data_IF_688708834152
#
_entry.id   IF_688708834152
#
_cell.length_a   1.000
_cell.length_b   1.000
_cell.length_c   1.000
_cell.angle_alpha   90.00
_cell.angle_beta   90.00
_cell.angle_gamma   90.00
#
_symmetry.space_group_name_H-M   'P 1'
#
loop_
_entity.id
_entity.type
_entity.pdbx_description
1 polymer ?
#
# COMPACT_ATOMS: atom_id res chain seq x y z
N UNK A 1 -20.88 -17.34 -46.32
CA UNK A 1 -20.26 -16.72 -45.29
C UNK A 1 -19.03 -17.05 -45.89
N UNK A 2 -18.66 -15.93 -45.64
CA UNK A 2 -17.01 -15.78 -46.13
C UNK A 2 -16.11 -15.80 -44.47
N UNK A 3 -15.52 -16.69 -44.27
CA UNK A 3 -14.51 -16.40 -43.06
C UNK A 3 -14.18 -14.74 -42.84
N UNK A 4 -14.74 -14.38 -41.70
CA UNK A 4 -13.62 -12.75 -41.17
C UNK A 4 -12.04 -13.64 -40.87
N UNK A 5 -11.80 -13.12 -42.32
CA UNK A 5 -10.28 -13.27 -41.72
C UNK A 5 -10.04 -12.10 -40.74
N UNK A 6 -9.30 -13.02 -39.80
CA UNK A 6 -8.63 -12.37 -38.62
C UNK A 6 -7.48 -11.27 -39.01
N UNK A 7 -7.63 -9.98 -38.99
CA UNK A 7 -6.30 -9.31 -39.05
C UNK A 7 -5.12 -9.67 -38.25
N UNK A 8 -4.33 -10.23 -38.74
CA UNK A 8 -3.20 -10.67 -37.56
C UNK A 8 -2.93 -9.34 -36.97
N UNK A 9 -3.20 -8.58 -35.94
CA UNK A 9 -2.50 -7.79 -35.09
C UNK A 9 -1.60 -8.58 -34.35
N UNK A 10 -0.23 -8.56 -34.39
CA UNK A 10 0.56 -8.87 -33.64
C UNK A 10 0.52 -7.96 -32.47
N UNK A 11 0.07 -8.30 -31.05
CA UNK A 11 0.06 -7.75 -30.06
C UNK A 11 1.60 -6.91 -29.77
N UNK A 12 0.93 -5.28 -29.13
CA UNK A 12 2.98 -4.75 -29.21
C UNK A 12 3.16 -5.60 -27.61
N UNK A 13 4.31 -5.45 -27.50
CA UNK A 13 5.13 -5.59 -26.62
C UNK A 13 4.71 -5.26 -24.68
N UNK A 14 4.10 -4.36 -25.30
CA UNK A 14 3.07 -4.36 -23.89
C UNK A 14 2.08 -5.23 -23.76
N UNK A 15 1.13 -5.45 -24.62
CA UNK A 15 -0.02 -6.09 -24.94
C UNK A 15 0.56 -7.45 -24.38
N UNK A 16 1.55 -7.90 -24.96
CA UNK A 16 2.17 -9.39 -24.97
C UNK A 16 2.76 -10.04 -23.17
N UNK A 17 3.24 -8.71 -22.57
CA UNK A 17 4.05 -9.00 -21.19
C UNK A 17 2.44 -8.62 -20.23
N UNK A 18 1.57 -7.77 -20.28
CA UNK A 18 0.07 -7.77 -19.92
C UNK A 18 -0.76 -8.84 -19.70
N UNK A 19 -0.97 -9.81 -20.89
CA UNK A 19 -1.29 -10.96 -21.26
C UNK A 19 -0.24 -12.14 -20.16
N UNK A 20 0.59 -12.09 -19.88
CA UNK A 20 1.25 -12.82 -19.44
C UNK A 20 1.22 -12.78 -17.69
N UNK A 21 1.23 -11.56 -17.82
CA UNK A 21 0.80 -11.35 -16.00
C UNK A 21 -0.50 -11.90 -15.62
N UNK A 22 -1.82 -11.75 -16.70
CA UNK A 22 -3.10 -12.25 -16.39
C UNK A 22 -2.83 -13.31 -16.36
N UNK A 23 -2.24 -14.28 -17.18
CA UNK A 23 -2.31 -15.84 -16.94
C UNK A 23 -1.32 -15.84 -16.17
N UNK A 24 -0.75 -15.40 -15.26
CA UNK A 24 0.19 -16.09 -14.51
C UNK A 24 -0.71 -15.79 -13.34
N UNK A 25 -1.81 -14.60 -12.58
CA UNK A 25 -2.88 -14.48 -12.08
C UNK A 25 -3.84 -15.96 -12.29
N UNK A 26 -4.27 -16.58 -13.61
CA UNK A 26 -5.38 -17.43 -13.65
C UNK A 26 -4.23 -18.52 -13.19
N UNK A 27 -3.57 -18.98 -13.62
CA UNK A 27 -2.61 -20.37 -13.30
C UNK A 27 -2.63 -20.70 -12.18
N UNK A 28 -2.23 -19.66 -11.13
CA UNK A 28 -1.37 -19.66 -10.00
C UNK A 28 -2.22 -18.44 -8.93
N UNK A 29 -3.56 -18.80 -8.70
CA UNK A 29 -4.55 -18.30 -7.48
C UNK A 29 -3.86 -18.28 -6.11
N UNK A 30 -3.54 -17.24 -5.71
CA UNK A 30 -3.50 -17.53 -4.31
C UNK A 30 -4.66 -17.36 -3.46
N UNK A 31 -5.32 -18.12 -2.89
CA UNK A 31 -6.78 -17.95 -1.94
C UNK A 31 -6.04 -17.89 -0.75
N UNK A 32 -6.91 -16.60 -0.27
CA UNK A 32 -6.27 -16.24 1.58
C UNK A 32 -6.79 -17.88 2.50
N UNK A 33 -7.73 -18.33 2.09
CA UNK A 33 -8.65 -19.45 2.78
C UNK A 33 -7.62 -20.91 3.14
N UNK A 34 -6.58 -21.26 1.86
CA UNK A 34 -5.60 -22.16 1.69
C UNK A 34 -4.53 -21.55 2.49
N UNK A 35 -4.15 -20.48 1.53
CA UNK A 35 -2.70 -19.99 1.72
C UNK A 35 -2.01 -19.79 3.42
N UNK A 36 -3.15 -19.19 3.84
CA UNK A 36 -2.94 -18.61 5.42
C UNK A 36 -3.38 -19.01 6.45
N UNK A 37 -2.04 -19.51 7.55
CA UNK A 37 -2.43 -20.72 7.94
C UNK A 37 -3.38 -19.73 9.41
N UNK A 38 -4.75 -20.02 9.31
CA UNK A 38 -5.50 -19.56 9.89
C UNK A 38 -6.03 -20.15 11.32
N UNK A 39 -5.57 -21.33 11.60
CA UNK A 39 -5.88 -21.89 12.83
C UNK A 39 -4.90 -22.46 13.59
N UNK A 40 -3.32 -21.26 13.48
CA UNK A 40 -2.27 -21.45 14.08
C UNK A 40 -2.49 -21.03 14.95
N UNK A 41 -2.06 -20.75 16.45
CA UNK A 41 -2.69 -20.59 17.82
C UNK A 41 -1.58 -18.91 17.54
N UNK A 42 -1.93 -18.19 18.50
CA UNK A 42 -1.49 -16.68 19.09
C UNK A 42 -0.48 -17.25 19.56
N UNK A 43 1.05 -17.44 20.33
CA UNK A 43 1.95 -17.55 21.31
C UNK A 43 2.13 -16.65 22.24
N UNK A 44 2.37 -16.39 23.70
CA UNK A 44 2.84 -14.79 24.33
C UNK A 44 4.07 -14.56 23.79
N UNK A 45 4.93 -15.09 23.33
CA UNK A 45 6.09 -14.99 22.14
C UNK A 45 6.02 -14.35 20.86
N UNK A 46 4.83 -14.14 20.30
CA UNK A 46 4.61 -13.67 19.06
C UNK A 46 5.14 -12.30 19.21
N UNK A 47 5.55 -11.62 18.61
CA UNK A 47 5.36 -10.17 17.96
C UNK A 47 4.70 -10.04 16.55
N UNK A 48 3.88 -9.16 16.89
CA UNK A 48 2.90 -9.09 15.73
C UNK A 48 3.21 -7.77 14.54
N UNK A 49 4.38 -7.06 14.41
CA UNK A 49 5.01 -6.07 13.64
C UNK A 49 6.55 -6.33 14.30
N UNK A 50 7.38 -5.78 12.91
CA UNK A 50 8.94 -5.94 13.45
C UNK A 50 9.37 -4.71 13.85
N UNK A 51 10.41 -4.22 14.83
CA UNK A 51 10.84 -3.35 15.51
C UNK A 51 11.12 -2.53 15.20
N UNK A 52 11.17 -2.63 13.33
CA UNK A 52 12.01 -1.49 12.42
C UNK A 52 10.67 -0.77 11.96
N UNK A 53 9.71 -1.36 12.09
CA UNK A 53 8.64 -1.00 11.45
C UNK A 53 7.35 -0.34 12.70
N UNK A 54 7.88 -0.19 13.86
CA UNK A 54 6.99 0.05 14.95
C UNK A 54 7.57 1.15 14.94
N UNK A 55 6.30 1.87 15.56
CA UNK A 55 6.41 4.03 15.49
C UNK A 55 7.46 3.92 16.34
N UNK A 56 7.09 3.62 17.75
CA UNK A 56 8.00 4.28 18.83
C UNK A 56 9.42 3.51 18.83
N UNK A 57 9.44 2.33 18.59
CA UNK A 57 11.13 1.66 18.75
C UNK A 57 12.40 2.52 18.45
N UNK A 58 13.28 2.48 19.61
CA UNK A 58 14.64 3.57 18.90
C UNK A 58 14.32 4.65 19.71
N UNK A 59 13.10 5.50 20.13
CA UNK A 59 13.28 6.78 20.89
C UNK A 59 12.83 6.57 22.59
N UNK A 60 13.99 7.35 22.98
CA UNK A 60 13.53 6.55 24.50
C UNK A 60 12.19 6.17 25.22
N UNK A 61 11.25 6.93 24.69
CA UNK A 61 9.64 6.41 25.29
C UNK A 61 9.17 5.31 24.94
N UNK A 62 10.38 4.60 23.96
CA UNK A 62 9.78 2.90 24.11
C UNK A 62 10.60 2.17 25.38
N UNK A 63 11.53 2.48 26.01
CA UNK A 63 12.44 1.92 27.07
C UNK A 63 11.61 2.10 28.11
N UNK A 64 10.47 3.12 28.36
CA UNK A 64 9.84 3.32 29.17
C UNK A 64 8.34 2.22 29.53
N UNK A 65 8.08 1.61 27.90
CA UNK A 65 6.72 0.80 27.81
C UNK A 65 7.24 -0.51 28.55
N UNK A 66 6.56 -1.78 28.81
CA UNK A 66 7.01 -2.80 29.42
C UNK A 66 6.79 -3.75 28.01
N UNK A 67 7.70 -4.83 28.09
CA UNK A 67 7.69 -5.83 26.96
C UNK A 67 6.25 -5.90 26.75
N UNK A 68 5.32 -6.24 27.17
CA UNK A 68 4.00 -6.62 27.02
C UNK A 68 3.35 -5.61 26.16
N UNK A 69 3.55 -4.35 26.87
CA UNK A 69 3.10 -2.87 25.84
C UNK A 69 3.88 -2.96 24.54
N UNK A 70 5.26 -3.43 24.44
CA UNK A 70 6.13 -3.23 23.28
C UNK A 70 5.11 -3.65 22.10
N UNK A 71 5.11 -4.82 22.76
CA UNK A 71 4.08 -5.90 21.69
C UNK A 71 2.90 -5.64 21.69
N UNK A 72 1.98 -4.98 22.62
CA UNK A 72 0.58 -4.57 22.39
C UNK A 72 0.66 -3.17 20.86
N UNK A 73 1.56 -2.64 21.38
CA UNK A 73 2.02 -1.56 20.55
C UNK A 73 1.85 -1.54 18.85
N UNK A 74 2.95 -3.12 18.95
CA UNK A 74 3.30 -3.83 17.58
C UNK A 74 2.05 -4.12 16.95
N UNK A 75 1.21 -4.71 17.78
CA UNK A 75 -0.40 -5.49 17.58
C UNK A 75 -1.22 -4.11 16.92
N UNK A 76 -1.34 -3.57 17.69
CA UNK A 76 -2.50 -2.23 17.07
C UNK A 76 -2.04 -1.65 16.25
N UNK A 77 -0.71 -1.40 16.24
CA UNK A 77 -0.11 -0.86 14.79
C UNK A 77 -0.20 -1.66 12.98
N UNK A 78 -0.13 -2.87 13.65
CA UNK A 78 -0.41 -3.44 12.54
C UNK A 78 -1.61 -3.95 12.28
N UNK A 79 -2.79 -3.66 12.48
CA UNK A 79 -3.85 -3.53 12.83
C UNK A 79 -4.38 -2.49 11.72
N UNK A 80 -3.59 -1.44 12.02
CA UNK A 80 -4.06 -0.21 11.92
C UNK A 80 -3.42 -0.03 10.04
N UNK A 81 -2.11 -0.65 10.05
CA UNK A 81 -1.71 -0.72 8.87
C UNK A 81 -2.68 -1.65 7.70
N UNK A 82 -3.28 -2.96 8.23
CA UNK A 82 -4.06 -3.69 7.12
C UNK A 82 -5.51 -2.96 7.49
N UNK A 83 -5.97 -2.14 8.23
CA UNK A 83 -6.71 -1.31 7.71
C UNK A 83 -6.96 -0.42 6.80
N UNK A 84 -5.54 0.17 6.74
CA UNK A 84 -5.68 1.79 5.85
C UNK A 84 -5.33 0.82 4.59
N UNK A 85 -4.80 -0.71 4.59
CA UNK A 85 -4.31 -0.92 3.14
C UNK A 85 -5.59 -1.78 2.34
N UNK A 86 -6.31 -2.12 3.62
CA UNK A 86 -8.02 -2.43 2.83
C UNK A 86 -8.81 -1.29 2.52
N UNK A 87 -8.72 -0.08 3.19
CA UNK A 87 -9.82 1.29 3.06
C UNK A 87 -9.05 1.17 2.01
N UNK A 88 -7.78 1.49 1.47
CA UNK A 88 -7.10 2.08 0.17
C UNK A 88 -7.40 1.34 -1.26
N UNK A 89 -7.44 0.12 -1.03
CA UNK A 89 -8.12 -1.04 -1.89
C UNK A 89 -9.47 -0.86 -2.12
N UNK A 90 -10.41 -0.59 -1.22
CA UNK A 90 -11.80 -0.08 -1.72
C UNK A 90 -12.16 0.96 -2.32
N UNK A 91 -10.72 2.29 -2.18
CA UNK A 91 -10.73 3.65 -3.11
C UNK A 91 -10.24 2.94 -4.19
N UNK A 92 -9.44 1.76 -3.92
CA UNK A 92 -8.45 1.38 -6.18
C UNK A 92 -9.74 0.70 -6.61
N UNK A 93 -10.49 -0.55 -5.79
CA UNK A 93 -11.68 -0.61 -6.53
C UNK A 93 -12.66 0.17 -6.93
N UNK A 94 -12.88 1.33 -6.42
CA UNK A 94 -14.22 2.17 -6.94
C UNK A 94 -13.59 2.98 -7.70
N UNK A 95 -12.31 3.44 -8.00
CA UNK A 95 -11.74 4.10 -9.44
C UNK A 95 -11.81 2.81 -10.47
N UNK A 96 -11.29 1.74 -10.61
CA UNK A 96 -10.94 0.66 -11.70
C UNK A 96 -12.62 0.53 -11.60
N UNK A 97 -13.30 0.63 -11.15
CA UNK A 97 -14.71 0.26 -11.56
C UNK A 97 -15.30 1.42 -12.23
N UNK A 98 -15.01 2.80 -12.15
CA UNK A 98 -15.10 3.97 -12.91
C UNK A 98 -14.36 3.94 -13.85
N UNK A 99 -12.88 3.24 -14.11
CA UNK A 99 -12.26 3.08 -15.26
C UNK A 99 -12.54 2.29 -16.24
N UNK A 100 -12.87 1.64 -15.83
CA UNK A 100 -13.52 0.00 -16.73
C UNK A 100 -14.44 -0.03 -17.48
N UNK A 101 -15.65 1.41 -16.88
CA UNK A 101 -16.46 1.93 -18.07
C UNK A 101 -15.97 2.72 -19.06
N UNK A 102 -14.84 2.86 -19.48
CA UNK A 102 -14.34 3.77 -20.54
C UNK A 102 -13.31 2.91 -21.08
N UNK A 103 -13.77 1.59 -20.92
CA UNK A 103 -12.40 0.75 -21.86
C UNK A 103 -13.55 -0.66 -22.70
N UNK A 104 -12.64 -1.05 -23.91
CA UNK A 104 -13.05 -1.76 -24.40
C UNK A 104 -13.02 -2.59 -24.00
N UNK A 105 -14.10 -4.37 -23.64
CA UNK A 105 -14.23 -5.41 -23.36
C UNK A 105 -12.97 -6.56 -23.22
N UNK A 106 -13.03 -5.90 -24.77
CA UNK A 106 -11.36 -7.15 -24.79
C UNK A 106 -10.33 -6.29 -25.08
N UNK A 107 -10.10 -4.84 -24.46
CA UNK A 107 -8.71 -4.62 -24.39
C UNK A 107 -8.46 -5.39 -23.11
N UNK A 108 -6.77 -5.18 -23.28
CA UNK A 108 -5.92 -5.84 -22.57
C UNK A 108 -5.85 -5.44 -21.27
N UNK A 109 -5.92 -4.18 -21.11
CA UNK A 109 -5.73 -3.22 -19.85
C UNK A 109 -7.39 -3.68 -18.83
N UNK A 110 -8.60 -3.93 -19.65
CA UNK A 110 -9.93 -4.03 -18.83
C UNK A 110 -9.62 -5.18 -18.11
N UNK A 111 -9.34 -6.55 -19.55
CA UNK A 111 -9.06 -7.66 -18.62
C UNK A 111 -7.83 -7.44 -17.55
N UNK A 112 -6.58 -6.80 -17.71
CA UNK A 112 -5.94 -7.11 -16.05
C UNK A 112 -6.50 -6.28 -14.97
N UNK A 113 -7.13 -4.82 -15.16
CA UNK A 113 -8.04 -4.18 -13.94
C UNK A 113 -8.99 -5.44 -13.41
N UNK A 114 -9.87 -6.08 -14.50
CA UNK A 114 -10.64 -7.60 -13.97
C UNK A 114 -9.92 -8.20 -12.53
N UNK A 115 -8.81 -8.58 -13.27
CA UNK A 115 -7.77 -9.68 -12.48
C UNK A 115 -7.56 -9.03 -11.41
N UNK A 116 -7.09 -7.38 -11.29
CA UNK A 116 -6.38 -7.07 -10.21
C UNK A 116 -7.86 -6.46 -9.21
N UNK A 117 -8.71 -6.05 -9.53
CA UNK A 117 -10.29 -6.22 -9.19
C UNK A 117 -10.59 -7.11 -8.29
N UNK A 118 -10.74 -8.48 -8.38
CA UNK A 118 -10.65 -9.64 -7.65
C UNK A 118 -9.45 -9.86 -6.60
N UNK A 119 -8.24 -9.72 -6.79
CA UNK A 119 -7.02 -9.95 -6.09
C UNK A 119 -7.67 -9.07 -5.18
N UNK A 120 -7.68 -7.71 -5.20
CA UNK A 120 -7.87 -6.86 -4.05
C UNK A 120 -9.26 -7.19 -3.31
N UNK A 121 -10.39 -7.58 -4.10
CA UNK A 121 -11.45 -7.78 -3.20
C UNK A 121 -10.63 -8.95 -1.94
N UNK A 122 -10.09 -10.03 -2.31
CA UNK A 122 -9.20 -11.05 -1.30
C UNK A 122 -8.27 -10.34 -0.65
N UNK A 123 -7.94 -9.45 -1.09
CA UNK A 123 -6.53 -8.98 0.15
C UNK A 123 -7.64 -8.39 0.84
N UNK A 124 -9.02 -7.65 0.86
CA UNK A 124 -9.72 -7.16 1.76
C UNK A 124 -10.38 -8.16 2.42
N UNK A 125 -10.81 -9.11 2.11
CA UNK A 125 -11.26 -10.06 2.95
C UNK A 125 -10.12 -10.50 3.73
N UNK A 126 -9.24 -11.34 3.37
CA UNK A 126 -8.22 -11.62 4.45
C UNK A 126 -7.54 -10.63 4.81
N UNK A 127 -7.22 -9.17 5.46
CA UNK A 127 -7.38 -8.23 5.93
C UNK A 127 -8.47 -7.95 7.16
N UNK A 128 -9.74 -8.10 6.38
CA UNK A 128 -10.44 -8.38 7.85
C UNK A 128 -10.55 -9.21 8.52
N UNK A 129 -10.29 -10.60 7.40
CA UNK A 129 -10.63 -11.66 9.07
C UNK A 129 -9.14 -11.29 10.02
N UNK A 130 -7.84 -10.93 9.12
CA UNK A 130 -6.57 -10.85 10.06
C UNK A 130 -6.91 -10.26 11.27
N UNK A 131 -7.47 -9.03 11.19
CA UNK A 131 -8.02 -7.75 11.86
C UNK A 131 -8.80 -8.43 13.25
N UNK A 132 -10.14 -9.00 12.48
CA UNK A 132 -10.79 -10.04 13.08
C UNK A 132 -10.17 -11.06 14.48
N UNK A 133 -9.30 -11.87 13.77
CA UNK A 133 -8.30 -12.74 14.55
C UNK A 133 -7.83 -12.08 16.13
N UNK A 134 -6.98 -10.82 15.48
CA UNK A 134 -6.15 -10.17 16.61
C UNK A 134 -7.03 -9.36 17.26
N UNK A 135 -8.68 -9.52 17.28
CA UNK A 135 -9.30 -8.99 18.15
C UNK A 135 -9.68 -7.53 18.64
N UNK A 136 -8.92 -6.45 17.94
CA UNK A 136 -9.08 -5.37 17.91
C UNK A 136 -9.52 -4.85 16.51
N UNK A 137 -9.95 -3.15 17.36
CA UNK A 137 -11.13 -2.80 16.29
C UNK A 137 -10.09 -0.99 15.72
N UNK A 138 -9.49 -0.84 14.71
CA UNK A 138 -8.89 -0.32 14.40
C UNK A 138 -9.77 1.18 14.46
N UNK A 139 -8.64 2.38 14.40
CA UNK A 139 -9.12 3.79 13.87
C UNK A 139 -9.86 4.29 12.76
N UNK A 140 -10.88 4.40 13.10
CA UNK A 140 -11.61 4.77 11.34
C UNK A 140 -10.72 5.93 10.37
N UNK A 141 -10.51 6.34 8.77
CA UNK A 141 -10.43 7.28 8.75
C UNK A 141 -11.32 8.76 8.91
N UNK A 142 -10.47 9.95 9.05
CA UNK A 142 -11.15 11.27 9.48
C UNK A 142 -11.77 11.43 8.46
N UNK A 143 -12.65 12.78 8.43
CA UNK A 143 -13.50 13.48 7.71
C UNK A 143 -12.55 13.90 6.36
N UNK A 144 -11.58 14.50 6.46
CA UNK A 144 -10.06 14.87 5.96
C UNK A 144 -9.74 14.33 4.87
N UNK A 145 -9.92 12.41 5.56
CA UNK A 145 -9.10 11.26 4.83
C UNK A 145 -10.62 10.71 3.57
N UNK A 146 -11.29 10.62 4.24
CA UNK A 146 -12.67 10.21 3.49
C UNK A 146 -12.85 11.32 2.24
N UNK A 147 -13.06 12.36 2.04
CA UNK A 147 -12.64 13.76 1.71
C UNK A 147 -11.57 13.77 0.58
N UNK A 148 -10.53 13.30 0.61
CA UNK A 148 -9.27 13.30 -0.25
C UNK A 148 -9.36 12.05 -1.07
N UNK A 149 -9.37 11.09 -0.31
CA UNK A 149 -9.86 9.63 -0.63
C UNK A 149 -10.86 9.92 -1.63
N UNK A 150 -12.11 10.18 -1.53
CA UNK A 150 -12.92 10.27 -2.75
C UNK A 150 -12.98 11.27 -3.71
N UNK A 151 -12.46 12.62 -3.98
CA UNK A 151 -12.12 13.39 -4.25
C UNK A 151 -10.82 12.77 -5.21
N UNK A 152 -10.09 12.20 -4.69
CA UNK A 152 -8.88 11.57 -5.60
C UNK A 152 -9.63 10.54 -7.03
N UNK A 153 -10.38 9.59 -5.89
CA UNK A 153 -10.82 8.15 -6.86
C UNK A 153 -11.87 8.56 -8.06
N UNK A 154 -12.60 9.61 -7.61
CA UNK A 154 -14.00 9.96 -8.18
C UNK A 154 -14.04 11.01 -9.34
N UNK A 155 -12.80 11.89 -9.20
CA UNK A 155 -12.80 13.28 -10.31
C UNK A 155 -11.30 13.21 -10.82
N UNK A 156 -9.88 13.04 -9.86
CA UNK A 156 -8.90 12.90 -10.66
C UNK A 156 -8.74 11.96 -12.08
N UNK A 157 -7.86 12.64 -13.27
CA UNK A 157 -7.90 11.66 -14.38
C UNK A 157 -7.04 10.38 -13.85
N UNK A 158 -7.53 9.34 -15.19
CA UNK A 158 -6.65 8.23 -14.59
C UNK A 158 -5.08 8.15 -14.18
N UNK A 159 -4.09 8.61 -14.92
CA UNK A 159 -2.95 8.77 -14.66
C UNK A 159 -2.89 9.51 -13.38
N UNK A 160 -3.36 10.11 -13.05
CA UNK A 160 -3.17 10.69 -11.10
C UNK A 160 -3.38 9.72 -10.50
N UNK A 161 -4.53 9.12 -10.91
CA UNK A 161 -5.08 7.90 -9.64
C UNK A 161 -4.13 6.77 -9.54
N UNK A 162 -3.75 6.70 -10.69
CA UNK A 162 -3.04 4.92 -10.78
C UNK A 162 -1.29 5.74 -10.13
N UNK A 163 -1.02 7.43 -10.44
CA UNK A 163 0.52 7.55 -9.55
C UNK A 163 0.34 7.25 -7.98
N UNK A 164 -1.24 7.36 -7.67
CA UNK A 164 -1.93 7.44 -6.20
C UNK A 164 -1.94 5.92 -5.74
N UNK A 165 -2.21 5.00 -6.42
CA UNK A 165 -2.45 3.76 -6.36
C UNK A 165 -0.85 3.02 -6.18
N UNK A 166 -0.29 3.29 -7.01
CA UNK A 166 1.87 2.97 -7.27
C UNK A 166 2.06 3.15 -5.59
N UNK A 167 1.88 4.54 -5.63
CA UNK A 167 2.37 4.97 -4.12
C UNK A 167 2.19 4.18 -3.09
N UNK A 168 0.78 3.27 -3.19
CA UNK A 168 0.41 2.29 -1.78
C UNK A 168 1.00 1.14 -2.01
N UNK A 169 1.26 0.54 -3.58
CA UNK A 169 1.73 -0.80 -3.51
C UNK A 169 2.94 -0.98 -2.85
N UNK A 170 3.42 0.17 -3.87
CA UNK A 170 5.35 0.00 -3.17
C UNK A 170 5.31 0.06 -1.94
N UNK A 171 4.46 0.87 -0.98
CA UNK A 171 4.41 1.06 0.72
C UNK A 171 4.07 -0.30 1.16
N UNK A 172 2.59 -0.91 0.70
CA UNK A 172 2.65 -1.86 1.51
C UNK A 172 3.30 -3.07 1.08
N UNK A 173 4.24 -3.77 -0.27
CA UNK A 173 5.27 -3.78 -0.84
C UNK A 173 6.39 -3.82 0.44
N UNK A 174 6.27 -2.83 0.82
CA UNK A 174 7.63 -2.84 1.87
C UNK A 174 7.43 -3.31 2.96
N UNK A 175 6.21 -3.02 3.85
CA UNK A 175 5.45 -3.70 4.81
C UNK A 175 5.42 -5.16 4.91
N UNK A 176 5.21 -5.60 4.01
CA UNK A 176 5.12 -6.82 3.48
C UNK A 176 6.37 -7.43 3.51
N UNK A 177 7.14 -6.84 3.27
CA UNK A 177 8.84 -7.43 2.87
C UNK A 177 9.76 -7.60 4.40
N UNK A 178 9.15 -6.44 4.94
CA UNK A 178 9.74 -6.90 6.41
C UNK A 178 9.17 -7.90 7.23
N UNK A 179 7.29 -7.75 7.30
CA UNK A 179 6.87 -8.34 8.41
C UNK A 179 6.91 -9.96 7.56
N UNK A 180 6.18 -10.50 6.14
CA UNK A 180 6.89 -12.34 5.90
C UNK A 180 8.10 -12.54 6.02
N UNK A 181 9.24 -12.21 6.54
CA UNK A 181 10.67 -13.09 6.70
C UNK A 181 11.34 -12.88 7.73
N UNK A 182 10.22 -12.30 9.05
CA UNK A 182 10.65 -11.84 10.18
C UNK A 182 10.11 -13.37 11.22
N UNK A 183 11.08 -14.25 12.01
CA UNK A 183 10.43 -15.49 11.96
C UNK A 183 9.73 -15.48 13.37
N UNK A 184 9.83 -14.10 13.79
CA UNK A 184 9.30 -13.71 15.45
C UNK A 184 7.82 -13.01 14.97
N UNK A 185 7.39 -13.05 13.92
CA UNK A 185 6.45 -12.40 13.36
C UNK A 185 4.91 -13.60 13.95
N UNK A 186 3.86 -13.32 14.36
CA UNK A 186 2.83 -14.36 13.88
C UNK A 186 2.34 -15.01 13.00
N UNK A 187 2.21 -15.72 12.66
CA UNK A 187 2.35 -16.84 11.03
C UNK A 187 1.46 -16.30 10.14
N UNK A 188 0.51 -15.79 10.90
CA UNK A 188 -1.23 -15.77 9.80
C UNK A 188 -0.59 -14.26 9.09
N UNK A 189 0.14 -13.06 10.09
CA UNK A 189 0.30 -12.30 9.50
C UNK A 189 1.52 -12.13 8.42
N UNK A 190 2.16 -13.32 8.50
CA UNK A 190 3.82 -13.16 7.99
C UNK A 190 3.52 -13.77 6.93
N UNK A 191 2.28 -14.80 6.58
CA UNK A 191 1.66 -15.18 5.51
C UNK A 191 0.44 -14.73 4.52
N UNK A 192 -0.32 -13.70 5.20
CA UNK A 192 -0.65 -12.69 4.78
C UNK A 192 -0.50 -11.64 3.84
N UNK A 193 1.00 -11.19 4.25
CA UNK A 193 2.19 -10.19 3.96
C UNK A 193 2.40 -11.22 2.96
N UNK A 194 3.20 -12.36 2.77
CA UNK A 194 3.54 -12.95 1.95
C UNK A 194 2.65 -13.18 0.32
N UNK A 195 1.29 -13.56 0.76
CA UNK A 195 0.26 -13.65 -0.31
C UNK A 195 0.58 -12.25 -0.99
N UNK A 196 0.16 -11.33 -0.49
CA UNK A 196 0.18 -9.96 -0.83
C UNK A 196 1.34 -9.43 -1.16
N UNK A 197 2.26 -9.34 -1.06
CA UNK A 197 3.44 -9.25 -1.90
C UNK A 197 3.83 -10.49 -3.26
N UNK A 198 3.11 -11.44 -3.43
CA UNK A 198 3.57 -12.00 -4.77
C UNK A 198 2.28 -11.28 -6.17
N UNK A 199 1.13 -10.74 -5.27
CA UNK A 199 0.29 -10.39 -5.71
C UNK A 199 0.74 -8.80 -6.42
N UNK A 200 0.63 -8.22 -5.28
CA UNK A 200 1.22 -6.87 -4.99
C UNK A 200 2.18 -6.41 -6.67
N UNK A 201 3.21 -7.48 -6.37
CA UNK A 201 4.40 -7.82 -7.90
C UNK A 201 3.58 -7.48 -8.97
N UNK A 202 2.60 -8.10 -8.77
CA UNK A 202 1.72 -7.56 -10.78
C UNK A 202 1.64 -6.38 -10.58
N UNK A 203 0.63 -6.28 -9.64
CA UNK A 203 0.10 -4.90 -10.29
C UNK A 203 0.96 -3.62 -10.58
N UNK A 204 2.43 -3.21 -9.36
CA UNK A 204 3.45 -2.76 -9.31
C UNK A 204 3.96 -2.74 -10.95
N UNK A 205 3.81 -3.92 -11.39
CA UNK A 205 4.73 -4.19 -12.93
C UNK A 205 3.70 -3.79 -13.52
N UNK A 206 2.36 -3.95 -13.87
CA UNK A 206 1.78 -3.47 -14.94
C UNK A 206 1.55 -1.71 -14.98
N UNK A 207 1.28 -1.32 -13.51
CA UNK A 207 0.87 0.11 -13.12
C UNK A 207 2.43 0.79 -13.79
N UNK A 208 3.28 0.19 -13.43
CA UNK A 208 4.64 0.73 -13.78
C UNK A 208 4.03 0.98 -15.06
N UNK A 209 4.46 -0.16 -15.82
CA UNK A 209 4.48 0.06 -17.85
C UNK A 209 3.00 0.89 -18.22
N UNK A 210 1.86 0.80 -17.46
CA UNK A 210 0.75 1.33 -17.86
C UNK A 210 0.92 3.20 -18.10
N UNK A 211 1.88 3.05 -16.69
CA UNK A 211 2.06 4.68 -16.73
C UNK A 211 3.41 5.66 -17.22
N UNK A 212 4.06 4.90 -18.40
CA UNK A 212 4.88 5.01 -18.87
C UNK A 212 4.68 5.83 -19.94
N UNK A 213 3.58 5.30 -20.18
CA UNK A 213 2.92 6.39 -21.47
C UNK A 213 2.82 7.93 -21.05
N UNK A 214 2.54 7.95 -19.99
CA UNK A 214 2.33 9.07 -19.53
C UNK A 214 3.41 10.12 -18.77
N UNK A 215 4.63 9.63 -17.80
CA UNK A 215 5.90 9.87 -17.23
C UNK A 215 7.00 9.83 -18.12
N UNK A 216 6.95 8.80 -19.35
CA UNK A 216 8.08 9.12 -20.37
C UNK A 216 7.86 10.84 -21.38
N UNK A 217 7.13 11.02 -21.28
CA UNK A 217 6.32 12.31 -21.78
C UNK A 217 6.13 13.47 -20.63
N UNK A 218 6.02 13.31 -19.25
CA UNK A 218 5.93 14.45 -18.48
C UNK A 218 6.82 15.19 -18.78
N UNK A 219 6.22 16.47 -18.84
CA UNK A 219 7.03 17.97 -19.02
C UNK A 219 7.16 18.51 -17.82
N UNK A 220 7.30 19.49 -17.17
CA UNK A 220 7.47 20.34 -16.14
C UNK A 220 6.82 20.29 -15.01
N UNK A 221 5.51 20.81 -15.85
CA UNK A 221 3.90 20.62 -14.57
C UNK A 221 3.52 19.65 -14.13
N UNK A 222 3.52 18.39 -15.40
CA UNK A 222 2.79 16.98 -15.32
C UNK A 222 3.70 15.80 -14.01
N UNK A 223 5.13 16.50 -14.08
CA UNK A 223 6.12 16.23 -13.15
C UNK A 223 5.76 16.31 -11.75
N UNK A 224 5.38 17.88 -11.67
CA UNK A 224 5.19 18.49 -10.31
C UNK A 224 4.25 17.79 -10.32
N UNK A 225 2.84 18.06 -10.77
CA UNK A 225 1.61 17.23 -10.12
C UNK A 225 1.60 15.58 -9.92
N UNK A 226 2.45 15.00 -10.82
CA UNK A 226 2.49 13.53 -10.12
C UNK A 226 3.47 13.32 -8.99
N UNK A 227 4.47 14.12 -8.72
CA UNK A 227 4.95 14.26 -7.36
C UNK A 227 4.40 14.22 -6.28
N UNK A 228 3.44 15.59 -6.64
CA UNK A 228 2.55 15.90 -5.31
C UNK A 228 1.45 14.98 -5.36
N UNK A 229 1.09 14.41 -6.11
CA UNK A 229 0.28 13.35 -6.20
C UNK A 229 0.68 12.29 -5.00
N UNK A 230 1.81 11.60 -5.32
CA UNK A 230 2.42 10.48 -4.62
C UNK A 230 3.31 11.13 -3.24
N UNK A 231 3.41 12.30 -3.21
CA UNK A 231 3.91 13.43 -1.92
C UNK A 231 2.77 13.16 -0.71
N UNK A 232 2.09 13.89 -1.31
CA UNK A 232 0.61 14.12 -0.17
C UNK A 232 -0.19 12.49 -0.13
N UNK A 233 0.24 11.28 -0.85
CA UNK A 233 -0.70 10.23 -0.33
C UNK A 233 0.10 9.24 -0.06
N UNK A 234 1.24 9.20 0.50
CA UNK A 234 2.19 8.83 1.20
C UNK A 234 2.18 9.73 2.69
N UNK A 235 2.26 10.76 2.28
CA UNK A 235 1.76 11.39 4.16
C UNK A 235 1.13 11.45 4.20
N UNK A 236 -0.54 11.20 3.84
CA UNK A 236 -2.10 10.97 4.29
C UNK A 236 -1.81 9.42 4.82
N UNK A 237 -1.05 8.29 4.04
CA UNK A 237 -0.67 7.47 4.14
C UNK A 237 -0.49 6.83 5.60
N UNK A 238 0.84 7.55 5.68
CA UNK A 238 1.38 7.41 6.82
C UNK A 238 0.92 8.22 8.26
N UNK A 239 -0.06 9.28 8.33
CA UNK A 239 -1.16 9.48 8.95
C UNK A 239 -1.78 8.75 9.56
N UNK A 240 -2.31 7.40 8.31
CA UNK A 240 -2.83 6.63 9.05
C UNK A 240 -2.66 5.25 10.45
N UNK A 241 -1.21 5.04 10.52
CA UNK A 241 -0.71 4.16 10.79
C UNK A 241 -0.46 4.03 12.73
N UNK A 242 -0.27 5.28 12.61
CA UNK A 242 -0.11 5.89 14.49
C UNK A 242 -0.99 6.78 15.26
N UNK A 243 -1.93 6.35 16.40
CA UNK A 243 -3.23 6.60 16.71
C UNK A 243 -2.77 7.41 18.35
N UNK A 244 -3.76 8.28 18.37
CA UNK A 244 -3.59 8.37 19.80
C UNK A 244 -3.92 7.53 20.72
N UNK A 245 -4.79 6.24 20.46
CA UNK A 245 -5.58 6.03 21.42
C UNK A 245 -5.29 4.60 21.65
N UNK A 246 -4.02 4.29 20.67
CA UNK A 246 -3.26 3.05 21.21
C UNK A 246 -2.36 3.73 22.53
N UNK A 247 -2.17 4.19 22.85
CA UNK A 247 -1.13 5.10 23.88
C UNK A 247 -2.12 5.26 24.78
N UNK A 248 -3.16 5.04 24.61
CA UNK A 248 -4.67 5.54 25.68
C UNK A 248 -5.10 4.29 25.96
N UNK A 249 -5.11 3.40 25.75
CA UNK A 249 -4.99 1.82 25.48
C UNK A 249 -4.13 1.25 26.36
N UNK A 250 -3.08 1.89 26.28
CA UNK A 250 -1.87 1.27 26.78
C UNK A 250 -1.54 1.85 28.35
N UNK A 251 -2.29 2.45 28.33
CA UNK A 251 -2.45 3.46 29.89
C UNK A 251 -1.32 4.59 30.11
N UNK A 252 -0.18 4.67 29.11
CA UNK A 252 0.64 5.91 29.55
C UNK A 252 0.15 7.08 30.00
N UNK A 253 1.36 7.55 31.05
CA UNK A 253 0.95 8.70 31.55
C UNK A 253 0.34 10.22 30.51
N UNK A 254 0.91 10.38 29.74
CA UNK A 254 0.78 11.15 28.59
C UNK A 254 0.73 11.02 27.15
N UNK A 255 -0.84 10.09 27.09
CA UNK A 255 -0.72 9.72 25.60
C UNK A 255 -0.60 10.60 24.42
N UNK A 256 -1.40 11.69 24.27
CA UNK A 256 -0.54 13.07 22.96
C UNK A 256 1.08 13.18 23.15
N UNK A 257 1.42 13.11 24.11
CA UNK A 257 3.29 13.01 23.92
C UNK A 257 3.70 11.26 23.21
N UNK A 258 3.34 10.71 23.72
CA UNK A 258 3.59 9.16 23.03
C UNK A 258 3.17 9.70 21.49
N UNK A 259 2.09 9.59 21.43
CA UNK A 259 1.16 9.82 20.00
C UNK A 259 2.34 10.64 19.42
N UNK A 260 2.45 11.63 19.75
CA UNK A 260 3.45 12.84 18.79
C UNK A 260 4.85 12.29 18.68
N UNK A 261 5.50 12.03 19.96
CA UNK A 261 6.98 11.04 19.87
C UNK A 261 6.97 10.06 18.57
N UNK A 262 6.07 8.98 18.85
CA UNK A 262 5.97 7.64 18.03
C UNK A 262 5.61 8.76 16.28
N UNK A 263 4.84 9.52 16.23
CA UNK A 263 4.13 9.65 14.68
C UNK A 263 5.90 10.80 14.54
N UNK A 264 6.45 11.29 14.97
CA UNK A 264 7.35 11.88 14.57
C UNK A 264 8.84 10.87 14.28
N UNK A 265 9.03 9.89 14.97
CA UNK A 265 9.76 8.95 15.04
C UNK A 265 9.89 7.40 13.96
N UNK A 266 8.32 7.59 13.70
CA UNK A 266 8.09 6.67 12.39
C UNK A 266 8.20 7.76 11.29
N UNK A 267 8.22 8.99 11.06
CA UNK A 267 8.03 9.87 10.35
C UNK A 267 9.90 9.89 9.81
N UNK A 268 10.81 9.71 11.02
CA UNK A 268 12.10 9.79 10.55
C UNK A 268 12.57 8.75 9.90
N UNK A 269 12.24 7.85 10.29
CA UNK A 269 12.90 6.73 10.05
C UNK A 269 11.84 5.99 8.78
N UNK A 270 10.95 6.28 8.58
CA UNK A 270 10.12 5.85 7.24
C UNK A 270 11.06 6.45 5.60
N UNK A 271 12.15 7.25 5.84
CA UNK A 271 12.62 7.45 4.21
C UNK A 271 13.63 5.84 3.98
N UNK A 272 14.38 5.44 5.31
CA UNK A 272 15.23 4.84 5.38
C UNK A 272 14.73 2.88 5.14
N UNK A 273 13.19 2.93 5.71
CA UNK A 273 12.73 2.10 6.12
C UNK A 273 11.62 1.86 4.57
N UNK A 274 11.09 2.61 4.27
CA UNK A 274 9.68 2.77 2.89
C UNK A 274 9.72 3.75 1.83
N UNK A 275 11.06 4.55 1.60
CA UNK A 275 11.33 4.94 0.51
C UNK A 275 12.15 4.71 -0.88
N UNK A 276 13.19 3.67 -0.70
CA UNK A 276 13.54 3.33 -1.47
C UNK A 276 13.12 3.48 -3.37
N UNK A 277 12.24 2.40 -3.08
CA UNK A 277 11.72 2.04 -4.44
C UNK A 277 10.76 3.30 -4.91
N UNK A 278 10.06 4.42 -3.63
CA UNK A 278 9.54 5.51 -4.30
C UNK A 278 10.18 6.27 -4.79
N UNK A 279 11.44 6.71 -4.13
CA UNK A 279 12.30 7.60 -4.59
C UNK A 279 12.85 7.34 -6.36
N UNK A 280 13.37 5.89 -6.30
CA UNK A 280 13.37 5.25 -7.50
C UNK A 280 12.17 5.49 -8.87
N UNK A 281 11.01 5.34 -8.31
CA UNK A 281 9.77 5.84 -9.17
C UNK A 281 9.80 7.12 -9.48
N UNK A 282 9.28 7.70 -8.92
CA UNK A 282 9.50 9.65 -8.51
C UNK A 282 10.61 10.19 -9.24
N UNK A 283 12.09 9.58 -9.62
CA UNK A 283 12.77 9.91 -9.89
C UNK A 283 12.85 10.13 -11.93
N UNK A 284 12.58 8.69 -12.19
CA UNK A 284 12.07 8.10 -13.20
C UNK A 284 11.00 9.17 -14.59
N UNK A 285 10.09 10.09 -13.59
CA UNK A 285 9.71 11.11 -13.90
C UNK A 285 10.30 12.89 -13.84
N UNK A 286 11.70 12.76 -13.41
CA UNK A 286 11.91 13.96 -13.12
C UNK A 286 10.88 14.69 -12.05
N UNK A 287 10.46 13.75 -10.78
CA UNK A 287 9.44 14.23 -10.18
C UNK A 287 10.42 15.34 -8.83
N UNK A 288 11.67 15.23 -8.74
CA UNK A 288 12.41 15.83 -7.79
C UNK A 288 12.69 17.01 -8.76
N UNK A 289 12.29 18.26 -8.74
CA UNK A 289 12.11 19.29 -9.26
C UNK A 289 12.54 20.69 -8.65
N UNK A 290 12.51 21.80 -8.50
CA UNK A 290 13.04 22.84 -7.69
C UNK A 290 11.70 23.37 -6.73
N UNK A 291 10.34 23.17 -8.00
CA UNK A 291 8.86 23.29 -6.57
C UNK A 291 8.92 21.66 -5.66
N UNK A 292 9.08 20.89 -6.31
CA UNK A 292 8.49 19.48 -5.28
C UNK A 292 9.87 19.11 -4.22
N UNK A 293 11.06 19.03 -4.31
CA UNK A 293 12.23 18.50 -3.77
C UNK A 293 12.52 19.41 -2.22
N UNK A 294 11.44 20.63 -2.39
CA UNK A 294 11.78 20.78 -1.02
C UNK A 294 10.42 20.41 0.31
N UNK A 295 9.54 20.01 -0.27
CA UNK A 295 8.56 19.18 0.26
C UNK A 295 9.06 18.17 0.53
N UNK A 296 9.71 17.79 -0.28
CA UNK A 296 9.68 15.62 -0.23
C UNK A 296 10.75 16.07 1.02
N UNK A 297 12.11 16.81 1.05
CA UNK A 297 12.79 17.01 2.46
C UNK A 297 12.06 17.24 3.67
N UNK A 298 11.35 18.14 3.47
CA UNK A 298 10.32 18.50 4.73
C UNK A 298 9.66 17.63 5.30
N UNK A 299 8.73 17.20 4.69
CA UNK A 299 7.61 16.64 4.75
C UNK A 299 7.79 15.25 4.88
N UNK A 300 8.60 13.94 4.06
CA UNK A 300 8.75 12.87 3.75
C UNK A 300 10.60 12.41 4.15
N UNK A 301 11.18 13.68 4.82
CA UNK A 301 12.74 13.54 5.30
C UNK A 301 13.25 13.10 4.33
N UNK A 302 13.03 12.75 3.41
CA UNK A 302 14.07 12.05 2.14
C UNK A 302 14.98 13.12 2.13
N UNK A 303 16.42 12.61 2.05
CA UNK A 303 17.54 12.70 1.56
C UNK A 303 18.21 12.71 -0.08
N UNK A 304 17.56 13.96 -0.85
CA UNK A 304 17.17 14.53 -2.41
C UNK A 304 18.18 14.95 -2.90
#
# INVERSE_FOLDING_TARGET
MKPLTQTGFSPSAFEEKVERLIRVSIQKPLLPEEFVPWEDPMDEADKYLPQTLTSLHGHPLWDTLSPEAQVELGKMEVVQSMYSYAWSETLACLFFNRHLLTLSPDSVEHRFLLRELIEECRHQEMFSRAIRTLGLKPVEPTRLHRFFGNLTVRYLPAPAVFMSVMSIELMADIYAKHIRKDPEVYSVLRKCSELHHIEEGRHIVYTEMWLEKFTAKAGFFRSTLYSFVVLFNLYFMRTLYVKQEFFERLGVENPKAYHKAASANLAKKFPDVALTHIIEFVSKFNGFNFITKPFWRRIMKVKL
#
